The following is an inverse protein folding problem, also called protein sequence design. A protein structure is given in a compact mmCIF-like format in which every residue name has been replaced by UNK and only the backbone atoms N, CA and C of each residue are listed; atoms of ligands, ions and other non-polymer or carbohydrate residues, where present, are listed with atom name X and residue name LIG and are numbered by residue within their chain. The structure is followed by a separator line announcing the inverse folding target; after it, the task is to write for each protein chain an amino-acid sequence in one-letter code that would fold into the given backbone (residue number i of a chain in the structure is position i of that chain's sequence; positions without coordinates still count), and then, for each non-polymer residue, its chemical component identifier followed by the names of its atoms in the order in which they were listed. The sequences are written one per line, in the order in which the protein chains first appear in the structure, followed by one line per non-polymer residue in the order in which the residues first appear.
data_IF_917921769949
#
_entry.id   IF_917921769949
#
_cell.length_a   1.000
_cell.length_b   1.000
_cell.length_c   1.000
_cell.angle_alpha   90.00
_cell.angle_beta   90.00
_cell.angle_gamma   90.00
#
_symmetry.space_group_name_H-M   'P 1'
#
loop_
_entity.id
_entity.type
_entity.pdbx_description
1 polymer ?
#
# COMPACT_ATOMS: atom_id res chain seq x y z
N UNK A 1 19.64 12.73 10.01
CA UNK A 1 17.95 12.20 10.14
C UNK A 1 17.07 12.68 9.20
N UNK A 2 16.44 12.78 8.16
CA UNK A 2 15.64 13.39 7.48
C UNK A 2 14.07 13.41 8.32
N UNK A 3 13.88 14.90 7.90
CA UNK A 3 11.96 14.72 8.27
C UNK A 3 11.46 13.88 7.30
N UNK A 4 10.25 12.93 7.69
CA UNK A 4 9.51 12.42 6.75
C UNK A 4 8.07 13.05 6.74
N UNK A 5 7.63 13.24 6.06
CA UNK A 5 6.50 13.87 5.53
C UNK A 5 4.92 12.82 5.13
N UNK A 6 3.90 12.99 5.58
CA UNK A 6 2.82 12.19 5.05
C UNK A 6 2.02 12.91 3.63
N UNK A 7 2.17 13.18 2.57
CA UNK A 7 1.58 13.40 1.75
C UNK A 7 0.35 13.10 1.14
N UNK A 8 0.35 11.74 1.32
CA UNK A 8 -1.47 11.72 1.29
C UNK A 8 -1.77 10.43 2.25
N UNK A 9 -3.23 10.47 2.35
CA UNK A 9 -3.99 9.35 2.88
C UNK A 9 -5.57 8.93 2.47
N UNK A 10 -5.85 7.88 2.36
CA UNK A 10 -7.08 8.00 2.23
C UNK A 10 -7.60 5.97 3.27
N UNK A 11 -8.61 6.42 3.47
CA UNK A 11 -9.55 5.01 4.02
C UNK A 11 -10.58 4.94 4.00
N UNK A 12 -10.93 3.71 3.10
CA UNK A 12 -12.22 3.06 2.53
C UNK A 12 -13.27 3.13 3.54
N UNK A 13 -14.40 3.40 3.51
CA UNK A 13 -15.44 3.43 4.48
C UNK A 13 -15.85 1.97 5.28
N UNK A 14 -15.54 2.09 6.26
CA UNK A 14 -16.06 0.76 7.55
C UNK A 14 -17.44 0.33 7.55
N UNK A 15 -17.29 -0.09 6.46
CA UNK A 15 -18.93 -1.51 6.75
C UNK A 15 -18.01 -2.66 5.39
N UNK A 16 -19.33 -3.14 5.59
CA UNK A 16 -19.60 -4.53 4.23
C UNK A 16 -19.56 -3.58 3.00
N UNK A 17 -18.77 -4.77 2.06
CA UNK A 17 -18.45 -4.14 0.79
C UNK A 17 -18.95 -5.28 -0.24
N UNK A 18 -19.93 -5.67 -0.05
CA UNK A 18 -21.00 -6.73 -0.87
C UNK A 18 -20.45 -6.46 -2.36
N UNK A 19 -19.79 -8.00 -2.94
CA UNK A 19 -19.19 -7.74 -3.99
C UNK A 19 -17.86 -6.94 -5.09
N UNK A 20 -17.38 -6.56 -3.55
CA UNK A 20 -15.84 -5.93 -3.85
C UNK A 20 -15.14 -7.00 -3.26
N UNK A 21 -13.69 -7.08 -4.39
CA UNK A 21 -12.82 -8.17 -4.12
C UNK A 21 -11.81 -7.69 -3.21
N UNK A 22 -10.49 -8.17 -2.31
CA UNK A 22 -9.46 -7.78 -2.10
C UNK A 22 -8.94 -6.41 -3.13
N UNK A 23 -9.13 -6.86 -4.17
CA UNK A 23 -8.17 -6.10 -5.13
C UNK A 23 -8.45 -4.75 -5.48
N UNK A 24 -9.92 -4.91 -5.62
CA UNK A 24 -11.19 -3.43 -5.80
C UNK A 24 -10.98 -2.63 -4.15
N UNK A 25 -10.89 -3.42 -3.00
CA UNK A 25 -10.74 -2.34 -1.91
C UNK A 25 -9.20 -1.66 -1.85
N UNK A 26 -8.19 -2.41 -2.29
CA UNK A 26 -6.65 -1.94 -2.39
C UNK A 26 -6.67 -0.94 -3.24
N UNK A 27 -7.37 -1.12 -4.48
CA UNK A 27 -7.42 -0.20 -5.54
C UNK A 27 -8.18 1.47 -5.43
N UNK A 28 -9.55 1.23 -4.22
CA UNK A 28 -10.33 2.36 -3.91
C UNK A 28 -8.68 3.08 -3.47
N UNK A 29 -8.10 2.58 -2.35
CA UNK A 29 -7.56 3.11 -1.15
C UNK A 29 -6.19 3.83 -1.71
N UNK A 30 -5.92 3.37 -2.68
CA UNK A 30 -4.43 3.67 -3.50
C UNK A 30 -4.77 4.80 -4.51
N UNK A 31 -5.77 4.95 -4.91
CA UNK A 31 -6.27 6.03 -5.86
C UNK A 31 -6.80 6.89 -5.06
N UNK A 32 -7.44 6.77 -3.92
CA UNK A 32 -8.07 7.96 -2.94
C UNK A 32 -6.58 8.43 -2.59
N UNK A 33 -5.78 7.67 -2.03
CA UNK A 33 -4.27 8.54 -1.76
C UNK A 33 -3.08 8.91 -2.37
N UNK A 34 -3.31 8.80 -3.82
CA UNK A 34 -2.69 9.41 -5.25
C UNK A 34 -3.68 10.71 -5.33
N UNK A 35 -5.01 10.23 -5.28
CA UNK A 35 -5.50 11.72 -5.47
C UNK A 35 -5.29 12.90 -4.14
N UNK A 36 -5.48 12.85 -3.13
CA UNK A 36 -5.03 13.34 -1.82
C UNK A 36 -3.86 13.94 -2.20
N UNK A 37 -2.47 13.19 -2.33
CA UNK A 37 -1.35 13.56 -2.74
C UNK A 37 -1.24 14.33 -4.14
N UNK A 38 -1.87 14.69 -4.81
CA UNK A 38 -2.37 15.22 -6.05
C UNK A 38 -1.44 15.04 -6.66
N UNK A 39 -1.16 13.63 -7.41
CA UNK A 39 -0.31 12.37 -7.69
C UNK A 39 -1.34 11.75 -9.08
N UNK A 40 -0.78 11.99 -10.21
CA UNK A 40 -1.99 11.18 -11.27
C UNK A 40 -1.83 9.76 -11.22
N UNK A 41 -0.24 9.06 -10.51
CA UNK A 41 -0.20 7.92 -10.96
C UNK A 41 1.46 7.89 -10.23
N UNK A 42 1.75 6.86 -9.30
CA UNK A 42 2.84 6.48 -8.55
C UNK A 42 4.29 5.78 -8.76
N UNK A 43 4.44 6.52 -10.25
CA UNK A 43 5.84 6.82 -11.18
C UNK A 43 6.74 7.15 -10.37
N UNK A 44 6.42 7.84 -9.16
CA UNK A 44 7.66 7.69 -8.06
C UNK A 44 7.66 7.46 -6.60
N UNK A 45 6.97 6.15 -6.67
CA UNK A 45 6.92 5.56 -5.26
C UNK A 45 8.13 4.40 -5.95
N UNK A 46 8.93 4.25 -4.74
CA UNK A 46 10.66 3.29 -4.47
C UNK A 46 10.20 2.53 -3.57
N UNK A 47 9.42 2.16 -2.79
CA UNK A 47 9.17 0.99 -1.57
C UNK A 47 7.56 1.41 -1.80
N UNK A 48 6.79 0.08 -1.15
CA UNK A 48 5.37 -0.51 -1.02
C UNK A 48 5.18 -1.62 0.30
N UNK A 49 4.25 -0.78 0.93
CA UNK A 49 4.45 -1.78 2.37
C UNK A 49 3.39 -1.91 1.99
N UNK A 50 2.58 -2.93 2.41
CA UNK A 50 1.33 -3.83 2.53
C UNK A 50 1.20 -5.00 3.80
N UNK A 51 0.09 -4.43 4.41
CA UNK A 51 -0.51 -5.30 5.67
C UNK A 51 -1.67 -5.77 5.89
N UNK A 52 -1.56 -7.19 6.22
CA UNK A 52 -3.38 -7.46 6.13
C UNK A 52 -2.90 -8.85 6.58
N UNK A 53 -3.90 -9.04 7.75
CA UNK A 53 -4.04 -10.22 8.73
C UNK A 53 -5.15 -11.62 8.38
N UNK A 54 -6.04 -10.98 7.43
CA UNK A 54 -7.12 -11.58 7.31
C UNK A 54 -7.15 -12.12 5.90
N UNK A 55 -6.68 -11.76 4.91
CA UNK A 55 -6.91 -12.92 3.68
C UNK A 55 -5.95 -13.80 3.20
N UNK A 56 -5.69 -14.67 4.25
CA UNK A 56 -5.89 -16.12 4.58
C UNK A 56 -6.51 -17.31 4.78
N UNK A 57 -7.15 -15.95 5.11
CA UNK A 57 -9.04 -16.95 5.32
C UNK A 57 -9.56 -16.97 3.83
N UNK A 58 -9.08 -16.44 2.79
CA UNK A 58 -9.84 -16.37 1.75
C UNK A 58 -9.00 -16.95 0.28
N UNK A 59 -7.84 -17.53 1.19
CA UNK A 59 -6.93 -18.53 0.21
C UNK A 59 -5.79 -17.59 -0.39
N UNK A 60 -5.58 -15.86 0.55
CA UNK A 60 -4.20 -15.62 -0.51
C UNK A 60 -3.32 -15.15 1.16
N UNK A 61 -2.68 -16.65 1.03
CA UNK A 61 -1.33 -16.37 2.46
C UNK A 61 -0.12 -15.66 2.40
N UNK A 62 0.09 -15.44 1.16
CA UNK A 62 1.33 -15.07 1.11
C UNK A 62 1.47 -13.83 -0.23
N UNK A 63 2.62 -13.08 -0.53
CA UNK A 63 2.70 -12.04 -1.60
C UNK A 63 1.35 -11.50 -1.55
N UNK A 64 0.88 -10.98 -0.78
CA UNK A 64 -0.28 -10.03 -0.49
C UNK A 64 -0.64 -8.84 -1.68
N UNK A 65 0.79 -8.29 -1.60
CA UNK A 65 1.08 -7.02 -1.76
C UNK A 65 1.17 -7.02 -3.52
N UNK A 66 1.97 -7.94 -3.87
CA UNK A 66 2.42 -7.87 -5.09
C UNK A 66 0.77 -9.08 -5.84
N UNK A 67 0.11 -9.60 -5.12
CA UNK A 67 -1.14 -9.99 -5.90
C UNK A 67 -2.22 -9.08 -5.99
N UNK A 68 -2.46 -7.54 -4.92
CA UNK A 68 -3.65 -6.91 -5.00
C UNK A 68 -2.75 -5.43 -6.00
N UNK A 69 -1.68 -5.22 -6.06
CA UNK A 69 -0.95 -4.21 -7.08
C UNK A 69 -0.92 -4.54 -8.08
N UNK A 70 -0.26 -5.99 -8.70
CA UNK A 70 -0.25 -6.53 -9.64
C UNK A 70 -1.13 -5.72 -11.36
N UNK A 71 -2.70 -5.76 -10.76
CA UNK A 71 -3.42 -4.95 -11.99
C UNK A 71 -2.92 -3.74 -12.39
N UNK A 72 -2.57 -3.00 -11.13
CA UNK A 72 -2.19 -1.42 -10.86
C UNK A 72 -1.23 -1.47 -11.70
N UNK A 73 0.03 -2.09 -11.61
CA UNK A 73 1.04 -2.29 -12.83
C UNK A 73 0.59 -2.58 -14.08
N UNK A 74 -0.15 -3.40 -14.20
CA UNK A 74 -0.63 -3.47 -15.71
C UNK A 74 -1.06 -2.43 -16.69
N UNK A 75 -1.99 -2.02 -15.78
CA UNK A 75 -2.59 -0.59 -15.91
C UNK A 75 -1.55 1.01 -16.13
N UNK A 76 -0.19 0.95 -15.67
CA UNK A 76 0.60 1.86 -15.52
C UNK A 76 0.17 2.82 -14.02
N UNK A 77 -0.20 2.83 -13.07
CA UNK A 77 -0.97 3.24 -11.96
C UNK A 77 0.24 3.37 -11.07
N UNK A 78 0.73 1.75 -11.17
CA UNK A 78 1.74 1.85 -10.13
C UNK A 78 3.28 1.20 -10.73
N UNK A 79 4.37 1.35 -10.77
CA UNK A 79 5.38 1.12 -11.02
C UNK A 79 6.10 -0.26 -10.84
N UNK A 80 6.52 -0.90 -11.84
CA UNK A 80 6.74 -1.74 -12.04
C UNK A 80 8.30 -2.24 -11.33
N UNK A 81 8.35 -3.31 -10.99
CA UNK A 81 9.92 -3.77 -9.75
C UNK A 81 10.28 -2.48 -8.71
N UNK A 82 9.17 -1.74 -7.91
CA UNK A 82 9.19 -1.76 -6.22
C UNK A 82 9.18 -2.68 -5.83
N UNK A 83 10.06 -2.78 -4.68
CA UNK A 83 10.26 -3.77 -3.79
C UNK A 83 8.77 -3.39 -2.78
N UNK A 84 8.11 -4.84 -3.28
CA UNK A 84 6.78 -4.89 -1.81
C UNK A 84 6.73 -5.56 -0.77
N UNK A 85 6.93 -4.91 0.68
CA UNK A 85 6.47 -5.65 1.88
C UNK A 85 5.66 -5.74 2.28
N UNK A 86 5.58 -7.51 2.74
CA UNK A 86 4.26 -7.81 3.14
C UNK A 86 4.76 -8.05 4.54
N UNK A 87 3.80 -7.61 5.54
CA UNK A 87 3.66 -7.76 6.92
C UNK A 87 2.74 -7.75 7.47
N UNK A 88 2.94 -8.92 8.48
CA UNK A 88 1.60 -9.15 9.53
C UNK A 88 1.99 -8.92 11.07
N UNK A 89 1.00 -8.35 11.51
CA UNK A 89 1.18 -7.92 13.18
C UNK A 89 0.36 -8.15 14.21
N UNK A 90 -0.74 -8.80 13.64
CA UNK A 90 -2.48 -8.64 14.11
C UNK A 90 -3.18 -7.62 13.89
N UNK A 91 -3.91 -6.39 14.90
CA UNK A 91 -4.12 -5.62 14.91
C UNK A 91 -3.64 -4.55 14.79
N UNK A 92 -1.94 -4.59 15.09
CA UNK A 92 -0.94 -3.48 14.68
C UNK A 92 -0.62 -3.82 13.07
N UNK A 93 -0.82 -4.68 12.54
CA UNK A 93 -0.77 -4.87 11.16
C UNK A 93 -0.32 -3.46 10.06
N UNK A 94 -1.21 -2.61 10.37
CA UNK A 94 -1.04 -1.36 9.35
C UNK A 94 0.01 -0.33 9.71
N UNK A 95 -0.30 -0.48 11.85
CA UNK A 95 0.67 0.42 11.91
C UNK A 95 2.07 0.03 11.83
N UNK A 96 2.57 -1.22 11.79
CA UNK A 96 3.89 -2.15 11.35
C UNK A 96 3.93 -1.70 9.70
N UNK A 97 3.07 -1.56 8.71
CA UNK A 97 3.81 -1.14 7.47
C UNK A 97 3.87 -0.07 7.29
N UNK A 98 3.31 1.02 8.09
CA UNK A 98 3.19 2.51 8.07
C UNK A 98 4.96 2.53 8.68
N UNK A 99 5.25 2.19 10.14
CA UNK A 99 6.48 2.41 10.51
C UNK A 99 7.59 1.91 9.52
N UNK A 100 7.38 0.55 8.90
CA UNK A 100 8.20 0.16 7.56
C UNK A 100 8.17 0.86 6.47
N UNK A 101 7.65 1.95 5.87
CA UNK A 101 7.53 2.69 4.93
C UNK A 101 8.16 4.47 5.74
N UNK A 102 7.97 4.67 6.43
CA UNK A 102 8.43 5.77 7.38
C UNK A 102 10.03 6.04 7.78
N UNK A 103 10.54 4.34 7.95
CA UNK A 103 11.86 4.10 8.10
C UNK A 103 12.87 3.85 6.79
N UNK A 104 12.25 3.46 5.62
CA UNK A 104 12.68 3.80 4.15
C UNK A 104 12.96 4.97 4.11
N UNK A 105 12.20 5.96 4.06
CA UNK A 105 12.41 7.30 4.02
C UNK A 105 13.58 8.29 4.97
N UNK A 106 13.12 7.50 6.19
CA UNK A 106 13.92 8.34 7.92
C UNK A 106 15.69 7.92 6.99
N UNK A 107 15.72 6.99 6.34
CA UNK A 107 17.06 6.30 6.30
C UNK A 107 17.32 6.72 5.18
N UNK A 108 17.12 7.45 4.33
CA UNK A 108 17.27 7.81 3.39
C UNK A 108 16.88 6.66 1.73
N UNK A 109 17.05 5.47 2.40
CA UNK A 109 17.03 4.32 1.40
C UNK A 109 16.01 4.73 0.04
N UNK A 110 14.69 5.13 0.68
CA UNK A 110 13.83 5.43 -0.73
C UNK A 110 13.73 7.41 -0.57
N UNK A 111 13.01 7.75 -1.15
CA UNK A 111 12.69 9.54 -1.15
C UNK A 111 11.05 8.87 -1.14
N UNK A 112 10.14 8.11 -1.32
CA UNK A 112 8.95 7.97 -1.54
C UNK A 112 8.75 6.99 -1.27
N UNK A 113 7.61 6.43 -0.63
CA UNK A 113 7.14 4.94 0.34
C UNK A 113 5.71 5.14 0.08
N UNK A 114 5.27 3.65 -0.06
CA UNK A 114 3.64 3.59 -0.34
C UNK A 114 2.78 2.52 0.92
#
# INVERSE_FOLDING_TARGET
MRDVYVIGAYTTAFKKHPGMSFGDLAREAYMGTLKDAGMKTGADIESGWLGNCGMGFWGQNSIRGQALFQPLVEEGLFPERVPMFNVENACATASTAFMGAWKDVLAGTHELSF
#
